data_IF_373908776228
#
_entry.id   IF_373908776228
#
_cell.length_a   1.000
_cell.length_b   1.000
_cell.length_c   1.000
_cell.angle_alpha   90.00
_cell.angle_beta   90.00
_cell.angle_gamma   90.00
#
_symmetry.space_group_name_H-M   'P 1'
#
loop_
_entity.id
_entity.type
_entity.pdbx_description
1 polymer ?
#
# COMPACT_ATOMS: atom_id res chain seq x y z
N UNK A 1 28.60 0.96 -3.73
CA UNK A 1 28.46 2.21 -3.15
C UNK A 1 26.66 2.41 -3.08
N UNK A 2 26.62 3.78 -2.04
CA UNK A 2 25.10 4.38 -1.72
C UNK A 2 25.14 5.35 -2.41
N UNK A 3 23.27 5.50 -2.88
CA UNK A 3 23.31 6.93 -3.61
C UNK A 3 22.90 7.64 -2.30
N UNK A 4 22.57 7.41 -0.77
CA UNK A 4 22.18 7.93 0.13
C UNK A 4 22.94 7.24 1.59
N UNK A 5 23.54 8.66 2.31
CA UNK A 5 23.47 8.36 3.56
C UNK A 5 22.66 7.76 4.93
N UNK A 6 23.11 6.23 5.23
CA UNK A 6 22.30 6.05 6.37
C UNK A 6 21.77 6.62 6.98
N UNK A 7 21.33 7.48 7.85
CA UNK A 7 21.04 7.79 8.88
C UNK A 7 19.91 7.41 10.12
N UNK A 8 19.05 7.10 9.61
CA UNK A 8 17.59 7.04 10.42
C UNK A 8 17.45 5.16 10.54
N UNK A 9 18.44 4.98 10.33
CA UNK A 9 18.06 3.09 10.22
C UNK A 9 19.52 2.44 10.56
N UNK A 10 19.09 1.28 11.22
CA UNK A 10 20.19 0.12 11.70
C UNK A 10 20.31 -0.85 10.92
N UNK A 11 21.13 -1.65 10.49
CA UNK A 11 20.97 -2.62 10.00
C UNK A 11 20.41 -3.94 10.92
N UNK A 12 19.71 -4.47 10.13
CA UNK A 12 19.39 -5.85 11.11
C UNK A 12 20.23 -7.15 10.44
N UNK A 13 20.50 -8.24 10.97
CA UNK A 13 20.60 -9.82 10.60
C UNK A 13 19.84 -10.41 10.82
N UNK A 14 18.74 -10.83 9.60
CA UNK A 14 17.51 -11.26 9.66
C UNK A 14 17.59 -13.31 9.39
N UNK A 15 17.10 -14.12 9.97
CA UNK A 15 17.36 -15.55 9.73
C UNK A 15 16.82 -15.83 8.30
N UNK A 16 17.24 -16.19 7.89
CA UNK A 16 16.60 -16.79 6.31
C UNK A 16 15.39 -17.69 5.92
N UNK A 17 15.00 -17.80 7.07
CA UNK A 17 13.56 -18.15 7.28
C UNK A 17 12.76 -16.46 7.51
N UNK A 18 13.10 -15.86 8.49
CA UNK A 18 12.34 -14.17 8.20
C UNK A 18 12.74 -13.88 6.78
N UNK A 19 13.82 -14.00 5.94
CA UNK A 19 13.38 -13.55 4.21
C UNK A 19 13.22 -14.04 3.71
N UNK A 20 13.14 -15.63 3.89
CA UNK A 20 11.96 -16.34 3.22
C UNK A 20 13.08 -16.60 1.94
N UNK A 21 14.70 -16.12 2.18
CA UNK A 21 15.55 -15.83 0.75
C UNK A 21 14.93 -15.36 -0.26
N UNK A 22 14.24 -14.40 -0.10
CA UNK A 22 13.67 -13.90 -1.28
C UNK A 22 14.17 -12.37 -1.62
N UNK A 23 15.14 -11.71 -1.02
CA UNK A 23 15.84 -10.29 -0.98
C UNK A 23 17.68 -10.74 -1.05
N UNK A 24 18.02 -11.79 -1.01
CA UNK A 24 19.00 -12.03 -0.92
C UNK A 24 20.18 -10.66 -1.16
N UNK A 25 21.24 -10.66 -1.03
CA UNK A 25 22.29 -9.16 -1.01
C UNK A 25 21.72 -8.22 -0.87
N UNK A 26 20.73 -7.69 -0.54
CA UNK A 26 20.22 -6.41 0.10
C UNK A 26 20.61 -6.40 1.32
N UNK A 27 20.92 -5.91 1.72
CA UNK A 27 21.27 -5.44 3.79
C UNK A 27 19.95 -5.29 4.16
N UNK A 28 19.08 -5.83 4.77
CA UNK A 28 17.50 -5.26 5.83
C UNK A 28 17.97 -4.31 7.00
N UNK A 29 17.25 -3.05 6.98
CA UNK A 29 17.21 -2.33 7.51
C UNK A 29 16.03 -1.95 8.18
N UNK A 30 16.61 -1.85 9.63
CA UNK A 30 14.99 -0.94 10.76
C UNK A 30 15.01 0.35 10.59
N UNK A 31 14.25 1.51 10.78
CA UNK A 31 14.34 2.64 11.41
C UNK A 31 14.20 2.58 12.81
N UNK A 32 15.38 3.60 13.00
CA UNK A 32 15.50 3.86 14.77
C UNK A 32 14.76 3.92 15.58
N UNK A 33 13.35 5.13 14.74
CA UNK A 33 11.85 5.33 16.12
C UNK A 33 10.79 4.82 15.35
N UNK A 34 11.37 3.30 15.34
CA UNK A 34 9.78 2.16 14.97
C UNK A 34 8.90 2.50 15.74
N UNK A 35 8.60 2.99 17.04
CA UNK A 35 7.68 3.10 17.89
C UNK A 35 6.85 4.64 17.03
N UNK A 36 6.84 5.43 16.05
CA UNK A 36 6.61 6.60 15.66
C UNK A 36 5.60 5.64 15.08
N UNK A 37 5.85 4.24 13.86
CA UNK A 37 4.89 3.89 12.72
C UNK A 37 3.92 3.24 14.16
N UNK A 38 4.37 2.41 14.82
CA UNK A 38 3.05 2.02 16.11
C UNK A 38 2.16 3.23 16.54
N UNK A 39 2.74 3.82 16.64
CA UNK A 39 2.09 5.38 17.13
C UNK A 39 1.16 5.76 15.69
N UNK A 40 1.57 5.90 14.83
CA UNK A 40 0.79 6.28 13.04
C UNK A 40 -0.18 5.29 13.16
N UNK A 41 -0.38 3.46 13.22
CA UNK A 41 -0.79 3.04 12.66
C UNK A 41 -1.77 2.86 14.12
N UNK A 42 -1.66 2.62 15.34
CA UNK A 42 -2.36 2.65 16.31
C UNK A 42 -3.85 3.99 16.01
N UNK A 43 -3.34 4.68 16.09
CA UNK A 43 -4.31 6.57 15.57
C UNK A 43 -4.98 6.00 14.01
N UNK A 44 -4.38 5.44 13.33
CA UNK A 44 -5.26 5.50 12.22
C UNK A 44 -6.39 4.32 12.36
N UNK A 45 -6.03 3.06 13.26
CA UNK A 45 -7.08 2.26 13.33
C UNK A 45 -8.38 2.75 14.71
N UNK A 46 -7.39 3.68 15.69
CA UNK A 46 -8.54 4.41 16.34
C UNK A 46 -9.65 5.27 15.68
N UNK A 47 -9.11 6.31 14.53
CA UNK A 47 -9.92 7.00 13.94
C UNK A 47 -11.09 6.53 13.06
N UNK A 48 -10.46 5.03 12.58
CA UNK A 48 -11.43 4.16 11.65
C UNK A 48 -12.14 4.07 12.38
N UNK A 49 -12.14 2.78 13.79
CA UNK A 49 -13.22 2.69 14.44
C UNK A 49 -14.06 3.54 15.25
N UNK A 50 -13.94 4.93 15.45
CA UNK A 50 -14.55 5.86 15.69
C UNK A 50 -15.21 6.48 14.83
N UNK A 51 -14.95 6.51 13.80
CA UNK A 51 -15.21 7.86 12.61
C UNK A 51 -16.06 6.58 11.23
N UNK A 52 -15.67 5.67 11.03
CA UNK A 52 -15.83 4.39 9.43
C UNK A 52 -16.61 3.40 10.02
N UNK A 53 -15.85 2.65 10.88
CA UNK A 53 -16.33 0.97 11.18
C UNK A 53 -15.96 0.22 12.55
N UNK A 54 -16.29 -0.57 13.13
CA UNK A 54 -15.49 -1.27 13.91
C UNK A 54 -14.45 -1.96 13.54
N UNK A 55 -13.27 -2.43 14.12
CA UNK A 55 -12.44 -3.33 13.44
C UNK A 55 -11.22 -4.12 14.58
N UNK A 56 -11.59 -5.15 14.95
CA UNK A 56 -11.03 -6.06 16.20
C UNK A 56 -10.05 -7.01 15.35
N UNK A 57 -9.05 -6.75 16.52
CA UNK A 57 -7.32 -7.57 16.30
C UNK A 57 -7.19 -7.48 15.05
N UNK A 58 -7.09 -6.11 14.28
CA UNK A 58 -6.44 -5.79 12.99
C UNK A 58 -5.34 -5.91 13.45
N UNK A 59 -4.01 -6.30 12.67
CA UNK A 59 -2.92 -6.39 12.75
C UNK A 59 -2.69 -4.93 11.82
N UNK A 60 -3.20 -4.77 11.02
CA UNK A 60 -2.97 -3.91 9.41
C UNK A 60 -0.98 -4.05 8.61
N UNK A 61 -0.49 -2.71 9.36
CA UNK A 61 0.97 -2.58 9.49
C UNK A 61 1.93 -3.04 10.53
N UNK A 62 1.13 -4.31 11.46
CA UNK A 62 2.18 -3.89 12.70
C UNK A 62 2.50 -5.66 12.67
N UNK A 63 3.73 -5.89 12.58
CA UNK A 63 4.34 -7.14 13.08
C UNK A 63 4.69 -7.36 14.31
N UNK A 64 4.77 -8.69 14.52
CA UNK A 64 5.25 -9.53 15.98
C UNK A 64 6.25 -9.01 16.63
N UNK A 65 7.52 -8.83 15.24
CA UNK A 65 9.10 -8.64 15.38
C UNK A 65 9.58 -6.43 14.72
N UNK A 66 8.74 -7.08 13.56
CA UNK A 66 9.18 -6.24 13.13
C UNK A 66 7.70 -5.02 12.44
N UNK A 67 7.25 -4.34 12.59
CA UNK A 67 6.35 -3.42 11.67
C UNK A 67 6.84 -3.15 10.54
N UNK A 68 5.72 -2.74 9.55
CA UNK A 68 5.83 -2.47 7.80
C UNK A 68 7.26 -1.46 7.59
N UNK A 69 6.55 -0.23 8.08
CA UNK A 69 7.10 1.25 7.69
C UNK A 69 8.39 1.09 7.96
N UNK A 70 9.09 0.33 9.11
CA UNK A 70 10.17 0.40 9.59
C UNK A 70 11.12 0.16 9.18
N UNK A 71 10.44 -1.49 8.02
CA UNK A 71 11.92 -1.96 7.40
C UNK A 71 11.37 -1.39 5.84
N UNK A 72 10.43 -0.79 5.44
CA UNK A 72 9.66 -0.75 4.00
C UNK A 72 10.48 1.15 3.91
N UNK A 73 10.78 1.31 4.80
CA UNK A 73 11.14 2.89 4.87
C UNK A 73 11.80 3.27 6.20
N UNK A 74 12.84 2.69 5.83
CA UNK A 74 13.97 2.66 7.23
C UNK A 74 14.42 4.15 7.16
N UNK A 75 14.77 4.72 5.83
CA UNK A 75 15.05 6.09 5.97
C UNK A 75 14.44 6.97 5.80
N UNK A 76 12.71 6.87 6.48
CA UNK A 76 12.22 7.77 6.71
C UNK A 76 12.71 8.96 7.52
N UNK A 77 12.26 10.50 7.19
CA UNK A 77 12.45 11.28 8.21
C UNK A 77 11.49 11.03 9.33
N UNK A 78 12.09 11.37 10.81
CA UNK A 78 11.50 11.42 11.87
C UNK A 78 9.94 11.86 11.99
N UNK A 79 10.65 13.10 11.55
CA UNK A 79 9.19 14.28 11.79
C UNK A 79 7.90 13.78 10.47
N UNK A 80 8.61 12.79 9.85
CA UNK A 80 7.48 12.55 8.93
C UNK A 80 6.57 11.18 8.85
N UNK A 81 7.41 10.15 9.75
CA UNK A 81 7.53 8.88 9.79
C UNK A 81 6.25 8.69 10.67
N UNK A 82 5.80 9.15 11.39
CA UNK A 82 4.36 8.67 11.95
C UNK A 82 3.04 9.14 10.91
N UNK A 83 3.24 10.58 10.41
CA UNK A 83 2.20 10.82 9.42
C UNK A 83 2.10 9.54 8.24
N UNK A 84 3.25 9.06 7.79
CA UNK A 84 3.39 8.04 6.59
C UNK A 84 3.16 7.31 7.04
N UNK A 85 3.07 6.34 8.17
CA UNK A 85 2.60 5.12 8.88
C UNK A 85 1.26 5.39 9.29
N UNK A 86 0.26 6.94 9.34
CA UNK A 86 -0.98 7.08 9.53
C UNK A 86 -1.57 6.53 8.12
N UNK A 87 -0.90 6.63 7.37
CA UNK A 87 -1.20 6.64 5.79
C UNK A 87 -1.17 5.58 4.78
N UNK A 88 -0.12 4.64 5.61
CA UNK A 88 -0.36 3.48 4.70
C UNK A 88 -1.46 2.52 5.60
N UNK A 89 -1.29 2.66 7.16
CA UNK A 89 -2.33 2.01 7.82
C UNK A 89 -3.66 2.35 7.47
N UNK A 90 -4.39 3.62 7.15
CA UNK A 90 -5.41 4.03 6.30
C UNK A 90 -5.85 3.43 4.85
N UNK A 91 -4.82 3.15 4.10
CA UNK A 91 -4.53 2.50 2.77
C UNK A 91 -4.64 1.04 3.00
N UNK A 92 -4.45 0.04 3.97
CA UNK A 92 -4.53 -1.14 4.61
C UNK A 92 -5.81 -1.53 5.07
N UNK A 93 -6.30 -0.34 5.57
CA UNK A 93 -7.82 -0.41 6.38
C UNK A 93 -8.93 -0.33 4.81
N UNK A 94 -8.12 0.20 4.05
CA UNK A 94 -9.57 0.34 2.95
C UNK A 94 -9.46 -0.42 2.10
N UNK A 95 -7.88 -1.42 1.58
CA UNK A 95 -7.95 -2.38 0.83
C UNK A 95 -8.85 -3.43 1.54
N UNK A 96 -9.00 -4.14 2.32
CA UNK A 96 -9.66 -4.98 3.52
C UNK A 96 -10.95 -4.62 3.65
N UNK A 97 -11.38 -3.52 3.60
CA UNK A 97 -12.80 -3.44 2.82
C UNK A 97 -13.19 -4.13 1.59
N UNK A 98 -12.16 -3.68 1.08
CA UNK A 98 -12.19 -3.45 -0.69
C UNK A 98 -12.75 -4.90 -1.04
N UNK A 99 -11.80 -5.93 -0.92
CA UNK A 99 -11.27 -7.13 -0.51
C UNK A 99 -12.78 -8.40 -0.67
N UNK A 100 -13.77 -7.54 0.94
CA UNK A 100 -14.44 -8.67 0.50
C UNK A 100 -16.06 -8.49 0.10
N UNK A 101 -16.04 -7.11 -0.48
CA UNK A 101 -17.05 -6.50 -1.23
C UNK A 101 -17.26 -7.25 -2.76
N UNK A 102 -18.38 -7.18 -3.60
CA UNK A 102 -18.53 -7.14 -4.69
C UNK A 102 -18.05 -5.70 -5.84
N UNK A 103 -17.89 -6.49 -7.13
CA UNK A 103 -17.12 -5.40 -7.70
C UNK A 103 -17.91 -3.71 -7.28
N UNK A 104 -19.16 -3.94 -7.71
CA UNK A 104 -19.81 -3.10 -7.89
C UNK A 104 -20.07 -1.89 -6.20
N UNK A 105 -20.06 -2.24 -5.24
CA UNK A 105 -19.50 -1.65 -4.10
C UNK A 105 -18.26 -1.51 -3.77
N UNK A 106 -17.34 -2.43 -4.12
CA UNK A 106 -15.91 -1.58 -3.98
C UNK A 106 -15.25 -0.68 -4.99
N UNK A 107 -15.99 -0.76 -6.12
CA UNK A 107 -16.53 0.99 -7.08
C UNK A 107 -16.48 1.64 -6.68
N UNK A 108 -17.83 1.79 -5.84
CA UNK A 108 -18.66 2.81 -4.67
C UNK A 108 -17.20 3.01 -3.55
N UNK A 109 -16.76 2.49 -3.14
CA UNK A 109 -15.72 2.63 -2.09
C UNK A 109 -14.59 3.45 -2.19
N UNK A 110 -14.25 2.66 -3.64
CA UNK A 110 -13.07 3.71 -4.42
C UNK A 110 -13.24 4.92 -5.05
N UNK A 111 -14.40 4.64 -5.45
CA UNK A 111 -14.87 6.31 -6.05
C UNK A 111 -14.98 7.46 -4.91
N UNK A 112 -15.34 6.95 -3.56
CA UNK A 112 -15.21 7.93 -2.56
C UNK A 112 -14.22 8.08 -2.27
N UNK A 113 -13.35 7.51 -2.15
CA UNK A 113 -11.72 7.86 -1.94
C UNK A 113 -10.93 8.67 -2.53
N UNK A 114 -11.35 8.39 -4.05
CA UNK A 114 -10.79 9.04 -5.23
C UNK A 114 -11.17 10.63 -5.19
N UNK A 115 -12.67 10.73 -4.93
CA UNK A 115 -13.25 11.90 -5.19
C UNK A 115 -12.74 13.00 -4.43
N UNK A 116 -12.31 12.60 -2.98
CA UNK A 116 -12.07 13.41 -1.78
C UNK A 116 -10.14 13.64 -2.19
N UNK A 117 -9.22 12.60 -2.42
CA UNK A 117 -8.06 12.72 -2.90
C UNK A 117 -8.18 14.11 -4.20
N UNK A 118 -9.14 13.62 -5.22
CA UNK A 118 -9.15 14.56 -6.26
C UNK A 118 -9.25 16.12 -5.84
N UNK A 119 -10.35 16.03 -4.78
CA UNK A 119 -10.67 17.52 -3.75
C UNK A 119 -9.63 17.69 -3.15
N UNK A 120 -8.83 16.94 -2.15
CA UNK A 120 -7.71 17.76 -2.42
C UNK A 120 -6.15 17.90 -2.74
N UNK A 121 -6.40 17.29 -3.85
CA UNK A 121 -5.18 17.78 -5.32
C UNK A 121 -5.52 19.26 -5.61
N UNK A 122 -6.74 19.54 -6.15
CA UNK A 122 -7.58 20.87 -6.50
C UNK A 122 -7.35 21.89 -5.49
N UNK A 123 -7.83 21.48 -4.68
CA UNK A 123 -7.91 22.31 -3.55
C UNK A 123 -6.91 23.07 -2.28
N UNK A 124 -6.35 21.66 -2.24
CA UNK A 124 -5.45 21.56 -1.04
C UNK A 124 -6.00 21.59 0.16
N UNK A 125 -7.52 21.10 0.13
CA UNK A 125 -8.18 20.74 1.17
C UNK A 125 -9.22 19.71 0.97
N UNK A 126 -9.27 18.57 2.02
CA UNK A 126 -10.67 17.84 2.14
C UNK A 126 -12.07 17.84 3.12
N UNK A 127 -13.03 18.13 2.51
CA UNK A 127 -14.31 18.67 3.56
C UNK A 127 -14.54 17.30 4.03
N UNK A 128 -13.82 17.19 5.42
CA UNK A 128 -14.04 16.26 6.61
C UNK A 128 -15.06 16.15 7.27
N UNK A 129 -16.55 16.70 7.06
CA UNK A 129 -17.68 16.46 7.29
C UNK A 129 -18.84 15.60 6.81
N UNK A 130 -18.06 15.29 5.59
CA UNK A 130 -18.99 14.75 4.52
C UNK A 130 -19.49 12.93 4.98
N UNK A 131 -18.04 12.10 5.61
CA UNK A 131 -17.88 10.75 6.11
C UNK A 131 -16.77 10.83 6.61
N UNK A 132 -17.01 9.39 7.63
CA UNK A 132 -15.53 9.09 8.05
C UNK A 132 -13.81 9.28 7.63
N UNK A 133 -14.13 8.39 6.18
CA UNK A 133 -13.10 8.15 5.54
C UNK A 133 -12.14 9.43 4.71
N UNK A 134 -12.87 10.39 4.48
CA UNK A 134 -12.99 11.92 4.13
C UNK A 134 -12.18 12.59 4.95
N UNK A 135 -12.78 12.42 6.78
CA UNK A 135 -12.25 12.60 7.58
C UNK A 135 -10.87 12.03 8.01
N UNK A 136 -10.17 11.14 7.93
CA UNK A 136 -9.02 10.59 8.11
C UNK A 136 -8.31 11.15 6.68
N UNK A 137 -8.67 11.05 5.57
CA UNK A 137 -8.05 11.79 4.34
C UNK A 137 -7.42 13.18 4.64
N UNK A 138 -8.27 14.26 4.94
CA UNK A 138 -8.43 14.94 5.48
C UNK A 138 -7.57 15.66 6.28
N UNK A 139 -7.04 14.74 7.35
CA UNK A 139 -6.05 14.60 8.63
C UNK A 139 -4.56 14.41 7.40
N UNK A 140 -4.87 13.58 7.18
CA UNK A 140 -3.54 12.94 5.85
C UNK A 140 -2.85 14.21 5.37
N UNK A 141 -3.86 14.65 4.07
CA UNK A 141 -3.37 16.09 3.63
C UNK A 141 -3.06 17.17 4.52
N UNK A 142 -3.95 17.46 5.40
CA UNK A 142 -3.67 18.58 6.26
C UNK A 142 -2.40 18.55 7.09
N UNK A 143 -1.94 17.22 7.96
CA UNK A 143 -0.74 17.11 7.88
C UNK A 143 0.31 17.18 7.45
N UNK A 144 0.39 16.50 6.16
CA UNK A 144 1.31 16.12 5.44
C UNK A 144 1.56 17.91 4.48
N UNK A 145 0.21 18.71 4.36
CA UNK A 145 0.70 20.11 3.93
C UNK A 145 1.54 21.04 5.07
N UNK A 146 1.46 20.53 6.23
CA UNK A 146 1.87 21.96 7.41
C UNK A 146 3.45 21.40 7.80
N UNK A 147 3.85 20.10 6.84
CA UNK A 147 5.18 19.76 6.96
C UNK A 147 5.71 20.08 5.73
N UNK A 148 5.41 19.54 4.27
CA UNK A 148 6.02 19.98 3.20
C UNK A 148 4.84 20.23 2.32
N UNK A 149 4.20 21.55 2.10
CA UNK A 149 3.20 21.64 1.00
C UNK A 149 3.76 21.07 -0.75
N UNK A 150 4.35 21.35 -1.16
CA UNK A 150 5.11 21.20 -2.09
C UNK A 150 4.62 19.45 -2.59
N UNK A 151 5.80 18.98 -2.17
CA UNK A 151 5.38 16.87 -1.66
C UNK A 151 4.18 16.12 -1.44
N UNK A 152 3.91 16.78 -0.65
CA UNK A 152 1.85 16.08 -0.15
C UNK A 152 1.29 16.64 -1.33
N UNK A 153 0.98 17.69 -1.82
CA UNK A 153 0.10 17.95 -3.64
C UNK A 153 1.15 17.02 -4.37
N UNK A 154 2.61 16.70 -4.39
CA UNK A 154 2.57 15.70 -5.44
C UNK A 154 2.05 14.41 -4.76
N UNK A 155 1.94 13.71 -3.80
CA UNK A 155 1.99 12.60 -2.70
C UNK A 155 0.47 12.38 -3.35
N UNK A 156 -0.81 13.16 -3.04
CA UNK A 156 -2.01 13.17 -3.13
C UNK A 156 -2.38 13.24 -4.67
N UNK A 157 -1.61 13.98 -5.55
CA UNK A 157 -2.23 14.06 -6.38
C UNK A 157 -1.98 12.22 -7.01
N UNK A 158 -0.39 11.56 -6.49
CA UNK A 158 -0.38 10.74 -7.10
C UNK A 158 -1.56 9.12 -6.38
N UNK A 159 -1.60 9.38 -5.09
CA UNK A 159 -3.01 8.74 -4.91
C UNK A 159 -4.20 8.73 -5.65
N UNK A 160 -4.57 9.63 -5.99
CA UNK A 160 -5.59 9.84 -6.40
C UNK A 160 -5.12 9.35 -7.96
N UNK A 161 -4.30 9.39 -9.00
CA UNK A 161 -4.42 8.59 -10.09
C UNK A 161 -4.14 7.23 -9.73
N UNK A 162 -3.86 6.33 -8.68
CA UNK A 162 -3.81 5.19 -8.41
C UNK A 162 -4.98 4.79 -8.31
N UNK A 163 -5.83 5.67 -7.55
CA UNK A 163 -7.03 5.09 -7.12
C UNK A 163 -8.43 4.90 -7.92
N UNK A 164 -7.60 5.81 -9.12
CA UNK A 164 -8.26 6.30 -11.01
C UNK A 164 -7.90 4.59 -11.86
N UNK A 165 -7.10 4.21 -11.54
CA UNK A 165 -6.23 3.19 -12.36
C UNK A 165 -6.11 2.01 -11.95
N UNK A 166 -5.87 1.83 -10.70
CA UNK A 166 -4.97 0.92 -10.32
C UNK A 166 -6.42 0.30 -9.19
N UNK A 167 -6.36 0.28 -7.86
CA UNK A 167 -7.02 -0.40 -6.93
C UNK A 167 -8.56 -1.15 -7.11
N UNK A 168 -7.98 -2.36 -7.37
CA UNK A 168 -9.14 -3.60 -7.63
C UNK A 168 -10.14 -3.06 -9.35
N UNK A 169 -9.60 -2.41 -9.80
CA UNK A 169 -10.87 -1.83 -10.99
C UNK A 169 -11.44 -3.48 -12.70
N UNK A 170 -9.91 -3.94 -12.20
CA UNK A 170 -9.88 -4.74 -13.06
C UNK A 170 -9.88 -6.29 -12.60
N UNK A 171 -10.47 -6.31 -11.40
CA UNK A 171 -10.71 -7.62 -10.53
C UNK A 171 -11.50 -8.84 -11.74
N UNK A 172 -11.79 -8.20 -12.19
CA UNK A 172 -12.99 -9.45 -13.36
C UNK A 172 -12.38 -10.11 -14.57
N UNK A 173 -11.18 -9.12 -14.49
CA UNK A 173 -10.08 -9.97 -15.84
C UNK A 173 -9.53 -11.23 -15.52
N UNK A 174 -9.59 -11.78 -16.55
CA UNK A 174 -9.05 -13.27 -16.24
C UNK A 174 -7.86 -13.19 -16.79
N UNK A 175 -6.71 -13.46 -16.56
CA UNK A 175 -5.40 -13.68 -16.80
C UNK A 175 -4.84 -15.05 -17.31
N UNK A 176 -4.53 -15.11 -18.40
CA UNK A 176 -4.40 -16.99 -19.14
C UNK A 176 -2.48 -17.17 -19.01
N UNK A 177 -1.97 -15.79 -18.22
CA UNK A 177 -0.20 -15.82 -18.10
C UNK A 177 0.11 -15.41 -17.29
N UNK A 178 1.14 -15.84 -16.55
CA UNK A 178 1.55 -14.30 -15.43
C UNK A 178 2.26 -13.34 -15.74
N UNK A 179 2.79 -13.44 -17.25
CA UNK A 179 3.30 -12.12 -18.11
C UNK A 179 2.40 -11.01 -18.52
N UNK A 180 0.82 -11.98 -19.04
CA UNK A 180 -0.30 -10.93 -18.95
C UNK A 180 -0.91 -10.29 -17.61
N UNK A 181 -0.28 -11.25 -16.59
CA UNK A 181 -1.04 -11.01 -15.41
C UNK A 181 -0.03 -9.31 -14.67
N UNK A 182 1.07 -9.50 -14.94
CA UNK A 182 2.33 -8.46 -14.19
C UNK A 182 2.07 -7.19 -14.38
N UNK A 183 2.13 -7.09 -15.53
CA UNK A 183 1.53 -5.34 -15.76
C UNK A 183 0.41 -4.79 -14.97
N UNK A 184 -0.54 -5.84 -15.10
CA UNK A 184 -1.81 -4.87 -14.21
C UNK A 184 -1.74 -5.45 -12.96
N UNK A 185 -1.07 -5.78 -12.10
CA UNK A 185 -0.56 -6.35 -10.66
C UNK A 185 0.10 -4.95 -10.49
N UNK A 186 1.50 -4.75 -11.43
CA UNK A 186 2.29 -3.52 -10.95
C UNK A 186 1.06 -2.68 -10.84
N UNK A 187 0.26 -1.93 -11.75
CA UNK A 187 -0.80 -0.84 -11.56
C UNK A 187 -1.62 -1.13 -10.32
N UNK A 188 -1.68 -2.49 -9.81
CA UNK A 188 -2.98 -2.61 -8.53
C UNK A 188 -2.21 -2.71 -7.12
N UNK A 189 -0.73 -3.18 -7.31
CA UNK A 189 -0.73 -3.43 -5.94
C UNK A 189 0.45 -1.69 -5.32
N UNK A 190 -0.44 -0.24 -5.88
CA UNK A 190 -0.21 0.67 -5.06
C UNK A 190 1.44 1.45 -5.49
N UNK A 191 1.88 1.16 -6.66
CA UNK A 191 2.43 1.69 -7.34
C UNK A 191 3.09 3.11 -6.96
N UNK A 192 1.86 3.65 -7.21
CA UNK A 192 1.88 5.24 -7.34
C UNK A 192 1.91 5.59 -6.05
N UNK A 193 0.94 5.18 -5.02
CA UNK A 193 0.67 5.28 -3.72
C UNK A 193 2.33 5.40 -2.66
N UNK A 194 3.05 4.09 -3.06
CA UNK A 194 4.06 3.45 -2.46
C UNK A 194 5.33 4.68 -2.72
N UNK A 195 5.57 5.09 -4.13
CA UNK A 195 6.13 6.34 -4.44
C UNK A 195 6.01 7.78 -3.68
N UNK A 196 4.64 7.66 -3.60
CA UNK A 196 4.43 9.07 -3.33
C UNK A 196 4.91 9.11 -1.97
N UNK A 197 4.76 8.31 -0.90
CA UNK A 197 4.45 8.05 0.57
C UNK A 197 6.38 7.82 1.00
N UNK A 198 7.29 7.38 0.03
CA UNK A 198 8.99 7.11 -0.34
C UNK A 198 9.36 8.96 -0.60
N UNK A 199 8.81 9.51 -1.30
CA UNK A 199 8.85 10.67 -1.88
C UNK A 199 8.54 11.99 -0.98
N UNK A 200 7.51 11.57 -0.02
CA UNK A 200 7.19 12.72 0.89
C UNK A 200 8.01 12.25 1.85
N UNK A 201 7.93 10.73 2.04
CA UNK A 201 8.59 10.48 3.80
C UNK A 201 10.37 10.70 3.98
N UNK A 202 11.08 10.53 2.73
CA UNK A 202 12.36 10.44 2.61
C UNK A 202 12.60 12.34 1.91
N UNK A 203 12.00 13.29 1.77
CA UNK A 203 11.86 14.47 1.18
C UNK A 203 12.58 14.50 -0.35
N UNK A 204 12.32 13.65 -1.02
CA UNK A 204 12.85 13.76 -2.06
C UNK A 204 11.96 14.47 -3.23
N UNK A 205 12.28 15.11 -4.10
CA UNK A 205 11.90 15.70 -5.43
C UNK A 205 12.44 15.34 -6.52
N UNK A 206 12.37 14.39 -7.44
CA UNK A 206 12.48 14.28 -8.82
C UNK A 206 11.71 15.25 -10.09
N UNK A 207 12.68 15.41 -10.31
CA UNK A 207 12.94 16.25 -11.94
C UNK A 207 11.72 15.63 -12.92
N UNK A 208 11.21 16.49 -12.95
CA UNK A 208 10.31 16.67 -14.28
C UNK A 208 10.67 15.48 -15.44
N UNK A 209 11.76 15.70 -15.78
CA UNK A 209 12.35 15.09 -17.04
C UNK A 209 12.90 14.03 -16.50
N UNK A 210 13.40 13.56 -14.90
CA UNK A 210 13.17 12.21 -14.94
C UNK A 210 12.11 11.60 -14.18
N UNK A 211 11.23 11.96 -14.39
CA UNK A 211 10.21 10.60 -13.41
C UNK A 211 9.87 9.77 -14.23
N UNK A 212 9.45 9.88 -15.76
CA UNK A 212 8.99 8.44 -16.77
C UNK A 212 10.23 7.44 -16.38
N UNK A 213 11.83 7.83 -16.54
CA UNK A 213 12.58 6.50 -16.51
C UNK A 213 12.75 6.48 -14.92
N UNK A 214 12.45 7.18 -14.48
CA UNK A 214 12.25 6.42 -12.72
C UNK A 214 11.36 5.42 -12.72
N UNK A 215 10.11 6.04 -13.41
CA UNK A 215 9.24 4.77 -12.95
C UNK A 215 9.65 3.36 -13.79
N UNK A 216 10.33 3.53 -14.45
CA UNK A 216 10.56 2.38 -15.82
C UNK A 216 11.83 1.71 -15.13
N UNK A 217 13.06 2.21 -14.05
CA UNK A 217 14.00 1.57 -13.48
C UNK A 217 13.52 0.92 -12.17
N UNK A 218 12.47 1.25 -11.88
CA UNK A 218 11.71 0.61 -10.34
C UNK A 218 10.54 -0.73 -11.23
N UNK A 219 10.29 -1.02 -12.28
CA UNK A 219 9.47 -2.44 -12.90
C UNK A 219 10.24 -3.48 -12.23
N UNK A 220 11.42 -3.92 -11.87
CA UNK A 220 11.31 -5.20 -11.47
C UNK A 220 11.28 -5.24 -9.91
N UNK A 221 11.47 -3.76 -9.19
CA UNK A 221 11.08 -3.92 -7.51
C UNK A 221 9.63 -4.30 -7.84
N UNK A 222 8.76 -3.41 -8.43
CA UNK A 222 7.17 -3.77 -8.28
C UNK A 222 7.08 -5.15 -8.91
N UNK A 223 7.77 -5.51 -9.53
CA UNK A 223 7.13 -6.97 -9.90
C UNK A 223 7.34 -8.18 -8.54
N UNK A 224 8.73 -7.58 -8.35
CA UNK A 224 9.06 -8.49 -7.19
C UNK A 224 8.41 -8.34 -5.51
N UNK A 225 7.89 -6.65 -5.58
CA UNK A 225 7.25 -6.75 -4.58
C UNK A 225 5.75 -7.41 -4.71
N UNK A 226 4.67 -6.75 -5.54
CA UNK A 226 3.92 -7.97 -6.26
C UNK A 226 3.80 -9.13 -6.31
N UNK A 227 4.41 -10.14 -6.64
CA UNK A 227 4.47 -11.40 -6.11
C UNK A 227 4.58 -11.85 -4.99
N UNK A 228 5.47 -11.19 -4.49
CA UNK A 228 5.18 -11.95 -3.00
C UNK A 228 4.61 -10.87 -1.82
N UNK A 229 3.86 -10.28 -2.21
CA UNK A 229 2.37 -10.11 -1.95
C UNK A 229 1.83 -11.34 -1.75
N UNK A 230 1.51 -11.62 -3.32
CA UNK A 230 0.60 -13.00 -3.79
C UNK A 230 0.86 -14.12 -2.79
N UNK A 231 2.24 -14.14 -3.20
CA UNK A 231 2.89 -15.25 -2.24
C UNK A 231 2.20 -15.47 -1.03
N UNK A 232 2.09 -14.46 0.07
CA UNK A 232 1.71 -14.70 1.08
C UNK A 232 0.17 -14.18 1.46
N UNK A 233 -0.43 -13.56 1.13
CA UNK A 233 -1.78 -13.61 0.93
C UNK A 233 -2.74 -14.30 0.10
N UNK A 234 -1.96 -14.62 -0.87
CA UNK A 234 -2.92 -16.13 -1.19
C UNK A 234 -3.82 -16.89 -0.55
N UNK A 235 -3.76 -17.66 0.48
CA UNK A 235 -4.38 -17.87 1.54
C UNK A 235 -5.74 -17.20 2.15
N UNK A 236 -5.48 -15.94 2.37
CA UNK A 236 -6.37 -15.13 3.17
C UNK A 236 -7.28 -14.11 1.52
N UNK A 237 -6.41 -14.04 0.73
CA UNK A 237 -7.23 -13.90 -1.18
C UNK A 237 -8.06 -15.02 -1.12
N UNK A 238 -7.39 -16.46 -0.82
CA UNK A 238 -8.86 -17.47 -1.18
C UNK A 238 -9.66 -17.90 -0.55
N UNK A 239 -9.76 -17.50 0.72
CA UNK A 239 -11.00 -17.29 1.88
C UNK A 239 -11.91 -15.85 1.05
N UNK A 240 -11.40 -14.95 0.97
CA UNK A 240 -12.01 -13.88 0.59
C UNK A 240 -12.67 -13.86 -0.32
N UNK A 241 -12.29 -14.17 -1.77
CA UNK A 241 -13.09 -14.38 -2.76
C UNK A 241 -13.87 -15.96 -2.78
N UNK A 242 -13.88 -17.02 -1.88
CA UNK A 242 -14.56 -18.08 -1.31
C UNK A 242 -15.70 -17.46 -1.15
N UNK A 243 -15.63 -16.26 0.22
CA UNK A 243 -17.01 -15.78 0.94
C UNK A 243 -17.80 -14.73 -0.13
N UNK A 244 -16.91 -13.71 -0.61
CA UNK A 244 -17.78 -13.25 -2.06
C UNK A 244 -18.04 -13.97 -3.33
N UNK A 245 -17.89 -15.56 -3.45
CA UNK A 245 -18.52 -16.31 -4.11
C UNK A 245 -18.01 -15.99 -5.49
N UNK A 246 -16.93 -15.79 -5.46
CA UNK A 246 -15.97 -15.19 -7.05
C UNK A 246 -15.57 -16.42 -7.02
N UNK A 247 -15.38 -16.98 -8.40
CA UNK A 247 -14.82 -17.95 -9.49
C UNK A 247 -13.59 -18.38 -9.51
N UNK A 248 -12.64 -16.99 -9.19
CA UNK A 248 -11.37 -17.10 -9.65
C UNK A 248 -10.51 -15.81 -8.23
N UNK A 249 -9.08 -16.24 -8.38
CA UNK A 249 -8.52 -15.30 -7.49
C UNK A 249 -7.80 -14.01 -8.34
N UNK A 250 -7.55 -13.18 -7.44
CA UNK A 250 -6.72 -12.21 -8.69
C UNK A 250 -5.38 -12.24 -8.02
N UNK A 251 -4.52 -13.08 -8.09
CA UNK A 251 -3.38 -13.68 -7.45
C UNK A 251 -2.67 -14.87 -8.31
N UNK A 252 -0.91 -13.81 -8.30
CA UNK A 252 0.46 -14.81 -9.52
C UNK A 252 -0.17 -16.00 -9.10
N UNK A 253 -0.26 -16.86 -7.66
CA UNK A 253 -0.42 -18.38 -7.76
C UNK A 253 -1.34 -18.73 -8.54
N UNK A 254 -2.69 -18.22 -8.52
CA UNK A 254 -3.85 -18.74 -8.63
C UNK A 254 -3.78 -18.58 -10.46
N UNK A 255 -3.21 -17.52 -11.37
CA UNK A 255 -2.50 -18.17 -12.34
C UNK A 255 -1.06 -18.72 -12.56
N UNK A 256 -0.65 -18.61 -12.05
CA UNK A 256 0.76 -19.62 -12.13
C UNK A 256 0.08 -21.19 -12.31
N UNK A 257 -0.78 -21.55 -11.23
CA UNK A 257 -1.15 -23.22 -11.34
C UNK A 257 -2.60 -23.15 -12.67
N UNK A 258 -2.97 -22.17 -13.26
CA UNK A 258 -4.01 -22.51 -14.35
C UNK A 258 -3.24 -22.20 -15.50
N UNK A 259 -2.31 -21.62 -15.82
CA UNK A 259 -1.31 -21.45 -16.63
C UNK A 259 -0.56 -22.48 -17.16
N UNK A 260 -0.07 -23.30 -16.40
CA UNK A 260 0.90 -24.93 -16.27
C UNK A 260 0.27 -25.92 -15.82
N UNK A 261 -0.96 -25.88 -15.12
CA UNK A 261 -1.54 -27.15 -14.64
C UNK A 261 -0.63 -27.67 -13.51
N UNK A 262 0.08 -26.78 -12.44
CA UNK A 262 0.62 -27.48 -11.76
C UNK A 262 0.52 -27.11 -9.98
N UNK A 263 0.91 -27.68 -9.12
CA UNK A 263 0.06 -27.68 -7.71
C UNK A 263 0.23 -26.14 -7.53
N UNK A 264 -0.10 -26.31 -6.08
CA UNK A 264 0.13 -24.54 -5.49
C UNK A 264 1.70 -24.92 -5.11
N UNK A 265 1.97 -26.20 -4.59
CA UNK A 265 3.52 -26.17 -4.11
C UNK A 265 4.62 -25.61 -5.36
N UNK A 266 4.19 -26.19 -6.43
CA UNK A 266 5.09 -25.81 -7.68
C UNK A 266 4.97 -24.42 -8.04
N UNK A 267 3.36 -24.08 -7.75
CA UNK A 267 3.16 -22.79 -7.81
C UNK A 267 4.25 -21.45 -7.05
N UNK A 268 4.02 -21.66 -6.11
CA UNK A 268 4.48 -21.08 -5.13
C UNK A 268 6.04 -21.11 -5.32
N UNK A 269 7.10 -22.09 -5.36
CA UNK A 269 8.39 -22.48 -6.07
C UNK A 269 8.30 -21.94 -7.27
N UNK A 270 8.03 -22.05 -8.25
CA UNK A 270 8.23 -20.74 -9.44
C UNK A 270 8.07 -18.81 -8.95
N UNK A 271 6.59 -18.90 -8.21
CA UNK A 271 6.69 -17.14 -7.70
C UNK A 271 7.89 -16.68 -6.84
N UNK A 272 8.50 -17.91 -6.04
CA UNK A 272 9.82 -17.57 -5.39
C UNK A 272 10.92 -17.46 -6.19
N UNK A 273 10.91 -18.12 -7.24
CA UNK A 273 12.28 -18.13 -8.25
C UNK A 273 11.70 -16.69 -9.34
N UNK A 274 10.84 -16.59 -9.55
CA UNK A 274 10.83 -15.12 -10.16
C UNK A 274 11.17 -13.64 -9.62
N UNK A 275 10.58 -14.03 -8.00
CA UNK A 275 10.77 -12.85 -7.12
C UNK A 275 12.36 -12.73 -7.08
N UNK A 276 13.10 -13.76 -6.71
CA UNK A 276 14.53 -13.54 -7.23
C UNK A 276 15.26 -12.99 -8.16
N UNK A 277 14.39 -13.42 -9.56
CA UNK A 277 15.17 -12.86 -10.35
C UNK A 277 15.01 -11.31 -10.81
N UNK A 278 13.62 -11.11 -10.28
CA UNK A 278 13.50 -9.34 -10.29
C UNK A 278 14.54 -8.86 -9.04
N UNK A 279 14.60 -8.99 -8.02
CA UNK A 279 15.28 -8.80 -7.03
C UNK A 279 17.37 -8.84 -7.44
N UNK A 280 17.47 -9.19 -8.36
CA UNK A 280 18.42 -9.48 -8.96
C UNK A 280 18.75 -8.45 -9.97
N UNK A 281 17.31 -8.14 -10.81
CA UNK A 281 17.75 -7.61 -11.31
C UNK A 281 17.57 -6.25 -11.23
N UNK A 282 16.85 -6.16 -10.39
CA UNK A 282 16.87 -4.61 -9.78
C UNK A 282 17.73 -4.06 -9.09
N UNK A 283 18.47 -5.17 -8.24
CA UNK A 283 20.11 -4.65 -7.76
C UNK A 283 21.14 -4.39 -8.59
N UNK A 284 21.18 -5.08 -10.14
CA UNK A 284 21.87 -4.83 -10.94
C UNK A 284 21.39 -3.15 -11.49
N UNK A 285 20.15 -3.21 -11.85
CA UNK A 285 20.16 -1.71 -12.08
C UNK A 285 20.12 -0.23 -10.95
N UNK A 286 20.12 -0.62 -10.05
CA UNK A 286 20.25 -0.03 -8.95
C UNK A 286 21.63 0.45 -9.10
N UNK A 287 22.66 -0.29 -8.78
CA UNK A 287 24.36 -0.34 -9.11
C UNK A 287 24.53 0.28 -10.91
N UNK A 288 23.58 0.21 -12.06
CA UNK A 288 24.05 0.97 -12.68
C UNK A 288 23.72 2.10 -13.00
N UNK A 289 22.40 2.33 -11.98
CA UNK A 289 21.83 3.72 -11.96
C UNK A 289 22.78 5.05 -11.39
N UNK A 290 23.88 4.39 -10.50
CA UNK A 290 24.45 5.45 -9.46
C UNK A 290 25.68 5.82 -10.11
N UNK A 291 26.02 5.25 -10.96
CA UNK A 291 27.06 5.89 -12.05
C UNK A 291 26.81 6.17 -13.16
N UNK A 292 25.65 5.79 -13.18
CA UNK A 292 25.06 7.67 -14.66
C UNK A 292 25.18 8.91 -14.10
N UNK A 293 25.61 9.63 -15.28
CA UNK A 293 25.31 11.09 -14.98
C UNK A 293 24.54 11.81 -15.22
N UNK A 294 23.54 10.73 -16.50
CA UNK A 294 22.44 11.92 -16.83
C UNK A 294 21.10 11.77 -15.34
N UNK A 295 21.76 10.96 -14.70
CA UNK A 295 20.78 11.35 -13.32
C UNK A 295 20.66 12.08 -12.16
N UNK A 296 19.78 12.93 -11.41
CA UNK A 296 20.07 13.60 -10.29
C UNK A 296 19.91 12.79 -9.04
N UNK A 297 20.85 13.35 -8.47
CA UNK A 297 21.27 12.51 -6.67
C UNK A 297 19.70 11.99 -6.35
N UNK A 298 19.07 12.62 -6.31
CA UNK A 298 17.59 12.87 -5.76
C UNK A 298 17.09 11.19 -6.68
N UNK A 299 16.80 11.06 -7.65
CA UNK A 299 16.43 10.14 -8.57
C UNK A 299 17.97 8.49 -8.34
N UNK A 300 18.67 9.16 -8.47
CA UNK A 300 19.73 7.81 -7.40
C UNK A 300 19.68 7.72 -6.48
N UNK A 301 18.97 8.55 -5.48
CA UNK A 301 18.48 8.18 -3.74
C UNK A 301 17.28 7.30 -3.58
N UNK A 302 16.05 7.84 -4.58
CA UNK A 302 15.35 6.85 -4.73
C UNK A 302 14.93 5.72 -4.84
N UNK A 303 15.63 5.20 -5.91
CA UNK A 303 16.27 3.89 -6.75
C UNK A 303 16.90 3.14 -5.42
N UNK A 304 17.44 3.76 -4.50
CA UNK A 304 18.17 3.09 -3.43
C UNK A 304 17.45 2.66 -2.43
N UNK A 305 16.50 3.45 -2.15
CA UNK A 305 15.25 3.59 -1.12
C UNK A 305 14.67 2.65 -1.41
N UNK A 306 14.08 2.44 -2.55
CA UNK A 306 13.12 1.34 -3.16
C UNK A 306 13.53 0.02 -3.15
N UNK A 307 15.00 -0.16 -3.38
CA UNK A 307 16.12 -1.56 -3.09
C UNK A 307 15.77 -1.79 -1.83
N UNK A 308 15.49 -1.01 -0.55
CA UNK A 308 14.98 -1.68 0.74
C UNK A 308 14.17 -1.74 0.78
N UNK A 309 13.11 -1.03 0.06
CA UNK A 309 11.98 -1.74 0.49
C UNK A 309 11.37 -3.05 -0.07
N UNK A 310 11.95 -3.57 -1.17
CA UNK A 310 12.21 -5.14 -1.59
C UNK A 310 12.59 -5.86 -0.75
N UNK A 311 13.01 -5.52 0.33
CA UNK A 311 13.74 -6.71 1.25
C UNK A 311 12.30 -7.16 2.13
N UNK A 312 11.55 -6.32 2.29
CA UNK A 312 9.95 -6.62 3.15
C UNK A 312 9.01 -7.07 2.66
N UNK A 313 9.00 -7.55 1.44
CA UNK A 313 7.71 -8.40 1.44
C UNK A 313 7.78 -9.44 1.52
N UNK A 314 9.15 -9.84 1.93
CA UNK A 314 9.59 -11.15 2.51
C UNK A 314 9.42 -11.53 3.78
N UNK A 315 10.16 -10.41 4.64
CA UNK A 315 10.18 -10.43 6.00
C UNK A 315 8.59 -10.30 6.49
N UNK A 316 8.00 -8.85 6.46
CA UNK A 316 6.34 -8.50 7.26
C UNK A 316 5.65 -9.98 6.55
N UNK A 317 5.55 -10.50 5.06
CA UNK A 317 4.15 -11.19 4.80
C UNK A 317 4.45 -12.63 5.76
N UNK A 318 5.94 -13.04 5.51
CA UNK A 318 5.92 -14.16 6.35
C UNK A 318 5.52 -14.55 7.72
N UNK A 319 6.05 -13.21 8.21
CA UNK A 319 5.51 -13.41 10.09
C UNK A 319 3.95 -12.43 10.47
N UNK A 320 3.21 -11.95 9.48
CA UNK A 320 2.55 -11.28 9.71
C UNK A 320 1.02 -11.49 8.90
N UNK A 321 0.88 -11.87 8.07
CA UNK A 321 0.03 -11.70 6.97
C UNK A 321 -0.40 -12.88 7.30
N UNK A 322 -0.23 -13.96 7.09
CA UNK A 322 -0.98 -15.52 7.41
C UNK A 322 -2.27 -15.24 8.41
N UNK A 323 -1.97 -14.32 9.43
CA UNK A 323 -2.69 -14.71 10.61
C UNK A 323 -3.91 -13.74 10.75
N UNK A 324 -4.35 -12.65 10.05
CA UNK A 324 -4.95 -11.67 9.74
C UNK A 324 -6.46 -11.93 9.63
N UNK A 325 -7.27 -11.95 10.68
CA UNK A 325 -8.70 -12.18 10.34
C UNK A 325 -9.28 -10.65 9.63
N UNK A 326 -10.13 -11.17 8.61
CA UNK A 326 -10.94 -10.12 7.99
C UNK A 326 -11.82 -9.28 8.71
N UNK A 327 -11.98 -7.96 8.29
CA UNK A 327 -12.91 -7.05 9.09
C UNK A 327 -14.55 -7.69 8.96
N UNK A 328 -14.89 -8.02 10.21
CA UNK A 328 -16.46 -8.05 9.86
C UNK A 328 -17.52 -7.36 8.80
N UNK A 329 -18.09 -8.23 8.37
CA UNK A 329 -19.21 -7.63 7.12
C UNK A 329 -20.13 -7.09 7.49
N UNK A 330 -20.80 -6.92 8.99
CA UNK A 330 -21.72 -6.00 9.61
C UNK A 330 -21.88 -4.85 9.45
N UNK A 331 -22.38 -4.15 8.53
CA UNK A 331 -22.61 -2.82 8.72
C UNK A 331 -23.94 -2.43 9.92
N UNK A 332 -23.69 -1.68 10.67
CA UNK A 332 -25.01 -1.20 11.58
C UNK A 332 -26.06 -0.62 10.62
N UNK A 333 -27.21 -1.13 11.01
CA UNK A 333 -28.32 -0.63 10.00
C UNK A 333 -28.45 0.79 10.53
N UNK A 334 -28.14 2.04 10.14
CA UNK A 334 -28.20 3.63 9.98
C UNK A 334 -29.39 3.59 10.24
N UNK A 335 -29.48 4.42 11.48
CA UNK A 335 -31.31 4.69 11.89
C UNK A 335 -31.84 5.81 10.93
N UNK A 336 -32.88 5.84 9.49
CA UNK A 336 -33.09 6.70 8.85
C UNK A 336 -33.88 7.66 9.70
N UNK A 337 -32.97 8.57 10.26
CA UNK A 337 -34.04 9.63 10.70
C UNK A 337 -34.96 10.53 9.70
N UNK A 338 -35.78 9.82 9.88
CA UNK A 338 -37.24 10.68 9.40
C UNK A 338 -37.51 11.95 10.07
N UNK A 339 -37.63 13.15 9.77
CA UNK A 339 -37.64 14.50 10.21
C UNK A 339 -38.72 14.06 9.77
N UNK A 340 -40.08 14.07 11.28
CA UNK A 340 -41.30 14.37 11.35
C UNK A 340 -41.39 15.74 11.66
N UNK A 341 -41.76 16.78 10.26
CA UNK A 341 -42.07 18.15 10.37
C UNK A 341 -43.63 18.02 10.71
N UNK A 342 -43.68 18.08 12.33
CA UNK A 342 -44.85 18.33 12.58
C UNK A 342 -45.87 19.87 12.87
N UNK A 343 -46.22 20.15 11.39
CA UNK A 343 -46.95 21.79 11.67
C UNK A 343 -48.02 21.39 12.49
N UNK A 344 -48.51 22.49 14.01
CA UNK A 344 -49.20 22.21 14.82
C UNK A 344 -50.38 23.54 14.04
N UNK A 345 -51.54 22.98 13.68
CA UNK A 345 -52.38 23.83 13.57
C UNK A 345 -53.31 24.02 14.33
N UNK A 346 -53.46 24.63 15.31
CA UNK A 346 -54.11 25.06 16.03
C UNK A 346 -55.71 25.66 16.13
N UNK A 347 -56.74 24.83 16.47
CA UNK A 347 -58.01 25.96 15.70
C UNK A 347 -59.18 25.01 17.12
N UNK A 348 -59.21 25.98 18.05
CA UNK A 348 -60.89 25.75 18.38
C UNK A 348 -60.79 26.81 19.84
N UNK A 349 -61.13 27.93 19.44
CA UNK A 349 -62.66 28.99 20.20
C UNK A 349 -61.96 30.25 20.43
#
# INVERSE_FOLDING_TARGET
MSAIEYRYSTLLTPSQDETGGLCDGIPVRKHIDSDLEEIGTFKAQQDWMKYVQEVQNYKGGLGPKHSFMAVSLPECLPDRFEIVSYANEFAFLHDDVTDILDQENADIENDEVLEAFLEGARNGSIDALKCGKRRMQAKILNTMIAIDRPRAMVAVRAWASFMEQGAGRQHHRRFCGLDEYLPYRCEDVGHMFWYALVTFGCAITIPENETSLCAELVVPALTAASLTNDLFSYEKELEAAQLAGLPDVVNALWVLMHEHNISLEDAKLRCRLRIKKEVMEYSRIVKETLVRNDLSKESKSVQDIIKQHNTMSANYNGQGRESQKSIPSERPRMAVWHRRGGLARHTAM
#
